data_IF_626456067515
#
_entry.id   IF_626456067515
#
_cell.length_a   1.000
_cell.length_b   1.000
_cell.length_c   1.000
_cell.angle_alpha   90.00
_cell.angle_beta   90.00
_cell.angle_gamma   90.00
#
_symmetry.space_group_name_H-M   'P 1'
#
loop_
_entity.id
_entity.type
_entity.pdbx_description
1 polymer ?
#
# COMPACT_ATOMS: atom_id res chain seq x y z
N UNK A 1 26.74 -0.69 33.87
CA UNK A 1 27.33 -0.09 32.83
C UNK A 1 27.85 -1.09 32.06
N UNK A 2 28.08 -0.63 30.32
CA UNK A 2 28.35 -1.50 29.33
C UNK A 2 29.65 -1.03 29.66
N UNK A 3 30.79 -1.36 29.85
CA UNK A 3 32.23 -1.10 29.15
C UNK A 3 32.59 -0.12 28.51
N UNK A 4 33.05 0.60 28.39
CA UNK A 4 33.73 1.36 27.22
C UNK A 4 33.41 0.58 25.63
N UNK A 5 34.63 -0.12 25.63
CA UNK A 5 35.01 -1.33 25.06
C UNK A 5 33.61 -1.63 24.23
N UNK A 6 32.88 -2.26 24.89
CA UNK A 6 30.97 -2.81 24.56
C UNK A 6 30.31 -1.26 23.83
N UNK A 7 30.40 -0.24 24.87
CA UNK A 7 30.36 1.09 24.24
C UNK A 7 30.26 1.38 22.50
N UNK A 8 32.17 1.38 22.56
CA UNK A 8 32.23 1.63 21.36
C UNK A 8 32.32 0.72 20.01
N UNK A 9 32.07 -0.67 20.37
CA UNK A 9 31.61 -1.79 19.28
C UNK A 9 30.17 -1.50 18.63
N UNK A 10 29.34 -1.19 20.00
CA UNK A 10 27.94 -1.02 19.39
C UNK A 10 27.85 0.31 18.64
N UNK A 11 28.82 1.24 18.90
CA UNK A 11 28.28 2.53 17.98
C UNK A 11 29.63 2.47 16.80
N UNK A 12 29.81 1.48 16.59
CA UNK A 12 30.66 1.76 15.15
C UNK A 12 29.77 0.86 14.46
N UNK A 13 29.26 -0.37 15.10
CA UNK A 13 28.56 -1.12 14.20
C UNK A 13 26.60 -0.27 13.86
N UNK A 14 26.46 0.46 15.16
CA UNK A 14 25.11 1.72 14.31
C UNK A 14 25.36 2.37 13.06
N UNK A 15 27.10 3.33 12.77
CA UNK A 15 27.12 3.91 12.55
C UNK A 15 27.32 2.80 10.65
N UNK A 16 27.66 1.60 11.01
CA UNK A 16 28.00 1.08 9.64
C UNK A 16 26.04 0.64 8.74
N UNK A 17 25.37 0.26 10.00
CA UNK A 17 23.83 -0.02 10.24
C UNK A 17 23.42 1.51 9.70
N UNK A 18 23.83 2.69 9.52
CA UNK A 18 23.21 3.98 8.73
C UNK A 18 23.84 4.22 8.04
N UNK A 19 25.28 4.18 7.57
CA UNK A 19 25.35 4.15 6.32
C UNK A 19 25.09 3.12 5.28
N UNK A 20 24.39 2.16 5.60
CA UNK A 20 24.51 0.63 4.63
C UNK A 20 22.37 1.44 4.44
N UNK A 21 22.05 2.02 5.46
CA UNK A 21 20.56 2.94 4.53
C UNK A 21 20.84 4.00 4.24
N UNK A 22 22.12 4.57 3.37
CA UNK A 22 22.70 5.27 2.49
C UNK A 22 22.69 6.81 3.65
N UNK A 23 22.29 6.61 4.68
CA UNK A 23 22.05 7.90 5.68
C UNK A 23 23.60 8.48 5.37
N UNK A 24 23.99 9.96 5.02
CA UNK A 24 25.22 10.09 5.04
C UNK A 24 25.83 11.09 7.04
N UNK A 25 27.11 9.97 6.96
CA UNK A 25 27.71 10.55 8.02
C UNK A 25 28.31 11.25 7.70
N UNK A 26 28.97 12.85 8.47
CA UNK A 26 29.95 13.65 8.18
C UNK A 26 30.66 13.62 9.72
N UNK A 27 32.29 13.45 9.66
CA UNK A 27 32.91 13.90 10.62
C UNK A 27 33.23 15.10 11.45
N UNK A 28 32.60 15.99 12.21
CA UNK A 28 32.57 17.61 12.11
C UNK A 28 33.04 17.61 14.03
N UNK A 29 33.69 18.75 14.43
CA UNK A 29 33.74 19.48 15.53
C UNK A 29 32.32 20.31 15.78
N UNK A 30 31.85 20.10 16.60
CA UNK A 30 30.50 20.53 16.70
C UNK A 30 30.44 22.52 17.43
N UNK A 31 32.29 22.91 17.71
CA UNK A 31 32.49 23.98 18.27
C UNK A 31 33.94 24.47 17.69
N UNK A 32 34.13 25.52 17.08
CA UNK A 32 35.58 25.96 16.69
C UNK A 32 36.55 25.87 17.76
N UNK A 33 36.01 25.80 18.98
CA UNK A 33 37.11 25.53 20.61
C UNK A 33 37.01 24.29 20.78
N UNK A 34 36.32 23.25 20.25
CA UNK A 34 36.26 22.24 21.08
C UNK A 34 37.14 20.82 19.81
N UNK A 35 37.79 20.03 20.70
CA UNK A 35 38.75 19.59 19.69
C UNK A 35 38.05 18.40 19.86
N UNK A 36 36.97 17.90 20.42
CA UNK A 36 36.32 16.68 20.19
C UNK A 36 35.72 16.38 18.95
N UNK A 37 36.25 15.75 18.33
CA UNK A 37 35.49 15.17 16.87
C UNK A 37 34.52 14.26 17.36
N UNK A 38 33.46 14.91 16.53
CA UNK A 38 31.92 14.09 16.54
C UNK A 38 31.02 13.79 15.35
N UNK A 39 29.86 12.99 15.39
CA UNK A 39 29.30 12.89 13.99
C UNK A 39 28.24 13.29 13.89
N UNK A 40 27.49 13.94 12.24
CA UNK A 40 26.99 15.05 12.41
C UNK A 40 26.06 14.27 10.91
N UNK A 41 24.72 14.41 10.99
CA UNK A 41 24.03 14.37 9.49
C UNK A 41 23.55 15.19 9.14
N UNK A 42 24.07 15.48 7.88
CA UNK A 42 23.97 16.69 7.57
C UNK A 42 22.26 17.24 6.87
N UNK A 43 21.68 17.71 7.57
CA UNK A 43 20.22 18.32 6.86
C UNK A 43 19.69 18.10 5.85
N UNK A 44 21.02 18.97 4.89
CA UNK A 44 20.90 18.82 3.40
C UNK A 44 20.96 17.25 2.70
N UNK A 45 21.71 16.47 2.99
CA UNK A 45 21.69 15.53 2.30
C UNK A 45 20.86 14.33 2.98
N UNK A 46 20.49 14.74 4.15
CA UNK A 46 19.11 13.62 4.32
C UNK A 46 17.47 14.09 3.74
N UNK A 47 17.46 15.64 3.78
CA UNK A 47 16.26 16.11 3.50
C UNK A 47 16.34 15.02 1.94
N UNK A 48 15.20 14.75 1.97
CA UNK A 48 14.25 14.58 0.24
C UNK A 48 14.83 15.67 -0.41
N UNK A 49 15.10 15.56 -1.54
CA UNK A 49 15.45 16.41 -2.84
C UNK A 49 13.50 17.04 -2.83
N UNK A 50 13.79 18.62 -3.22
CA UNK A 50 12.51 18.91 -3.89
C UNK A 50 11.01 17.92 -4.17
N UNK A 51 10.24 18.18 -4.10
CA UNK A 51 9.90 17.30 -4.79
C UNK A 51 9.28 18.25 -5.49
N UNK A 52 9.33 18.25 -6.82
CA UNK A 52 8.82 19.04 -8.14
C UNK A 52 7.57 18.39 -8.43
N UNK A 53 6.70 18.45 -8.71
CA UNK A 53 5.49 18.02 -9.19
C UNK A 53 5.32 18.76 -11.15
N UNK A 54 5.28 18.13 -12.10
CA UNK A 54 4.60 19.23 -13.49
C UNK A 54 3.55 18.94 -12.97
N UNK A 55 2.69 20.03 -13.38
CA UNK A 55 1.17 20.24 -13.52
C UNK A 55 0.15 18.85 -13.74
N UNK A 56 0.72 18.29 -14.60
CA UNK A 56 -0.01 17.02 -14.77
C UNK A 56 -0.05 15.56 -13.79
N UNK A 57 1.28 15.63 -13.33
CA UNK A 57 1.50 15.04 -11.97
C UNK A 57 0.98 15.11 -10.96
N UNK A 58 1.10 16.26 -10.47
CA UNK A 58 0.29 17.04 -9.30
C UNK A 58 -1.18 16.51 -9.42
N UNK A 59 -1.95 16.77 -10.58
CA UNK A 59 -3.39 17.03 -11.24
C UNK A 59 -3.50 15.13 -11.19
N UNK A 60 -2.65 14.15 -11.34
CA UNK A 60 -2.89 12.59 -11.17
C UNK A 60 -2.89 12.27 -9.77
N UNK A 61 -2.22 13.25 -8.73
CA UNK A 61 -1.98 12.57 -7.61
C UNK A 61 -3.04 13.10 -6.69
N UNK A 62 -3.60 14.19 -6.82
CA UNK A 62 -4.96 15.26 -6.32
C UNK A 62 -5.95 14.10 -7.23
N UNK A 63 -6.15 13.86 -8.05
CA UNK A 63 -7.62 12.87 -8.44
C UNK A 63 -7.25 11.66 -7.69
N UNK A 64 -6.37 10.79 -7.98
CA UNK A 64 -5.58 9.86 -7.04
C UNK A 64 -6.44 9.88 -5.47
N UNK A 65 -5.58 10.85 -5.27
CA UNK A 65 -5.89 10.89 -3.31
C UNK A 65 -7.65 11.22 -3.31
N UNK A 66 -8.46 11.99 -4.14
CA UNK A 66 -9.56 12.12 -3.73
C UNK A 66 -10.82 10.96 -4.00
N UNK A 67 -9.77 9.99 -4.94
CA UNK A 67 -10.44 8.29 -4.97
C UNK A 67 -10.19 7.99 -3.88
N UNK A 68 -9.40 8.24 -3.13
CA UNK A 68 -9.15 7.13 -2.04
C UNK A 68 -9.91 8.09 -0.28
N UNK A 69 -10.61 9.62 -0.88
CA UNK A 69 -10.95 10.60 0.20
C UNK A 69 -12.42 9.36 0.74
N UNK A 70 -13.06 8.60 -0.86
CA UNK A 70 -14.63 8.22 0.02
C UNK A 70 -13.79 6.55 0.32
N UNK A 71 -12.66 6.18 0.50
CA UNK A 71 -12.55 4.90 0.88
C UNK A 71 -12.21 5.06 2.32
N UNK A 72 -12.02 3.86 3.58
CA UNK A 72 -10.95 3.13 4.84
C UNK A 72 -10.27 4.26 4.45
N UNK A 73 -9.45 4.25 3.64
CA UNK A 73 -8.14 5.33 4.11
C UNK A 73 -7.97 7.08 3.78
N UNK A 74 -8.95 7.63 3.48
CA UNK A 74 -9.57 8.48 3.35
C UNK A 74 -8.41 9.83 4.30
N UNK A 75 -8.37 9.31 5.45
CA UNK A 75 -7.69 10.09 6.33
C UNK A 75 -5.89 9.93 6.30
N UNK A 76 -5.96 8.98 5.47
CA UNK A 76 -4.17 8.83 5.27
C UNK A 76 -3.94 9.39 3.72
N UNK A 77 -5.00 9.18 2.94
CA UNK A 77 -4.74 10.11 1.32
C UNK A 77 -4.90 11.68 2.28
N UNK A 78 -5.39 11.84 2.88
CA UNK A 78 -5.79 13.66 3.12
C UNK A 78 -4.82 14.27 3.78
N UNK A 79 -4.16 13.28 4.76
CA UNK A 79 -2.33 13.61 5.57
C UNK A 79 -1.52 13.53 4.56
N UNK A 80 -1.35 13.01 3.89
CA UNK A 80 0.02 12.98 2.33
C UNK A 80 -0.50 14.03 1.66
N UNK A 81 -1.69 14.14 1.25
CA UNK A 81 -1.98 15.65 0.34
C UNK A 81 -1.70 16.78 1.50
N UNK A 82 -1.97 16.91 2.31
CA UNK A 82 -1.41 18.23 3.14
C UNK A 82 0.44 18.26 3.68
N UNK A 83 0.91 17.26 3.21
CA UNK A 83 2.74 16.85 3.24
C UNK A 83 2.85 17.28 1.97
N UNK A 84 2.21 17.01 1.13
CA UNK A 84 3.04 17.23 -0.50
C UNK A 84 2.46 18.98 -0.25
N UNK A 85 1.05 19.66 -0.01
CA UNK A 85 0.86 20.65 0.39
C UNK A 85 2.02 21.92 0.72
N UNK A 86 2.65 21.12 1.91
CA UNK A 86 3.20 21.91 2.93
C UNK A 86 4.71 21.82 2.38
N UNK A 87 5.12 21.08 1.59
CA UNK A 87 6.41 20.92 1.11
C UNK A 87 6.10 21.70 -0.61
N UNK A 88 5.02 22.54 -0.94
CA UNK A 88 5.73 23.41 -1.92
C UNK A 88 4.41 23.01 -3.28
N UNK A 89 3.91 22.09 -3.03
CA UNK A 89 3.57 20.50 -4.27
C UNK A 89 2.12 21.61 -4.19
N UNK A 90 1.89 22.46 -5.38
CA UNK A 90 0.42 22.86 -6.14
C UNK A 90 -0.75 21.77 -6.60
N UNK A 91 -1.32 21.33 -5.85
CA UNK A 91 -2.16 20.61 -6.20
C UNK A 91 -3.68 21.39 -6.83
N UNK A 92 -3.53 21.15 -8.38
CA UNK A 92 -4.63 21.59 -9.36
C UNK A 92 -6.34 20.81 -8.34
N UNK A 93 -6.94 21.73 -8.40
CA UNK A 93 -8.46 21.91 -7.79
C UNK A 93 -8.59 21.19 -9.18
N UNK A 94 -9.60 20.38 -9.06
CA UNK A 94 -10.47 19.45 -9.97
C UNK A 94 -12.12 20.28 -10.29
N UNK A 95 -12.14 20.04 -11.16
CA UNK A 95 -13.50 20.97 -11.70
C UNK A 95 -14.83 20.05 -10.98
N UNK A 96 -15.59 21.28 -10.43
CA UNK A 96 -17.38 21.03 -9.72
C UNK A 96 -17.71 19.76 -10.88
N UNK A 97 -17.86 18.59 -9.94
CA UNK A 97 -18.85 17.85 -10.76
C UNK A 97 -17.92 16.71 -10.93
N UNK A 98 -16.99 16.47 -10.75
CA UNK A 98 -16.06 15.75 -11.12
C UNK A 98 -15.72 14.71 -10.09
N UNK A 99 -16.67 14.06 -9.06
CA UNK A 99 -16.47 13.24 -8.22
C UNK A 99 -16.60 11.66 -8.49
N UNK A 100 -15.53 11.13 -8.65
CA UNK A 100 -15.04 9.79 -8.78
C UNK A 100 -15.64 8.78 -8.17
N UNK A 101 -16.92 7.97 -7.79
CA UNK A 101 -17.33 7.17 -7.47
C UNK A 101 -16.38 6.08 -7.29
N UNK A 102 -15.72 5.76 -6.56
CA UNK A 102 -15.19 4.76 -6.33
C UNK A 102 -15.85 4.13 -4.70
N UNK A 103 -16.79 2.94 -5.64
CA UNK A 103 -17.19 2.58 -3.89
C UNK A 103 -16.49 1.98 -3.26
N UNK A 104 -16.75 2.43 -1.95
CA UNK A 104 -16.10 2.29 -0.90
C UNK A 104 -15.98 0.59 -1.34
N UNK A 105 -14.38 0.84 -0.82
CA UNK A 105 -13.78 -0.50 -1.29
C UNK A 105 -14.11 -1.74 -0.11
N UNK A 106 -14.93 -1.58 0.65
CA UNK A 106 -15.47 -2.53 1.68
C UNK A 106 -15.16 -2.40 3.06
N UNK A 107 -15.65 -3.12 4.01
CA UNK A 107 -14.60 -3.23 5.20
C UNK A 107 -13.52 -3.97 5.65
N UNK A 108 -13.43 -4.72 4.48
CA UNK A 108 -12.02 -5.86 4.55
C UNK A 108 -11.16 -5.19 3.73
N UNK A 109 -10.86 -4.18 3.04
CA UNK A 109 -9.58 -3.57 2.45
C UNK A 109 -8.55 -3.81 3.44
N UNK A 110 -8.53 -2.83 4.14
CA UNK A 110 -7.10 -2.96 5.24
C UNK A 110 -6.97 -4.25 5.46
N UNK A 111 -7.36 -5.34 5.93
CA UNK A 111 -7.44 -6.65 6.47
C UNK A 111 -6.78 -7.59 4.99
N UNK A 112 -7.47 -7.06 3.82
CA UNK A 112 -6.61 -7.36 2.50
C UNK A 112 -5.36 -7.33 2.23
N UNK A 113 -5.40 -5.83 2.50
CA UNK A 113 -4.01 -5.29 2.47
C UNK A 113 -3.37 -5.60 3.01
N UNK A 114 -2.98 -6.08 4.07
CA UNK A 114 -2.93 -6.94 5.47
C UNK A 114 -1.95 -8.10 4.72
N UNK A 115 -3.01 -8.88 4.44
CA UNK A 115 -2.81 -10.34 3.86
C UNK A 115 -1.70 -10.20 3.18
N UNK A 116 -1.31 -9.34 1.97
CA UNK A 116 -0.59 -9.14 0.77
C UNK A 116 0.23 -8.65 0.72
N UNK A 117 0.46 -8.05 2.13
CA UNK A 117 1.87 -7.66 2.95
C UNK A 117 2.98 -8.64 3.46
N UNK A 118 1.74 -9.41 4.07
CA UNK A 118 2.69 -10.66 4.76
C UNK A 118 2.94 -11.76 3.91
N UNK A 119 1.83 -11.70 2.71
CA UNK A 119 2.05 -12.98 2.06
C UNK A 119 1.26 -14.18 2.46
N UNK A 120 -0.03 -13.75 3.36
CA UNK A 120 -0.98 -14.89 4.08
C UNK A 120 -2.38 -15.02 3.55
N UNK A 121 -2.66 -15.97 3.67
CA UNK A 121 -4.22 -16.70 2.85
C UNK A 121 -5.39 -15.79 4.12
N UNK A 122 -6.30 -15.87 3.26
CA UNK A 122 -7.33 -15.19 3.74
C UNK A 122 -8.72 -15.86 3.68
N UNK A 123 -9.52 -16.08 4.99
CA UNK A 123 -10.57 -16.45 4.71
C UNK A 123 -11.46 -15.10 4.87
N UNK A 124 -13.41 -15.26 4.17
CA UNK A 124 -14.24 -14.85 4.08
C UNK A 124 -15.40 -15.02 3.85
N UNK A 125 -16.54 -14.71 4.17
CA UNK A 125 -17.72 -14.93 3.46
C UNK A 125 -17.71 -14.52 2.08
N UNK A 126 -18.34 -15.37 1.44
CA UNK A 126 -18.72 -14.03 0.09
C UNK A 126 -20.34 -14.75 -0.81
N UNK A 127 -21.18 -13.38 -1.01
CA UNK A 127 -22.05 -13.80 -2.04
C UNK A 127 -21.61 -13.48 -3.38
N UNK A 128 -21.55 -14.59 -4.30
CA UNK A 128 -21.90 -14.42 -5.59
C UNK A 128 -22.86 -13.80 -5.55
N UNK A 129 -23.36 -13.47 -7.45
CA UNK A 129 -24.50 -12.73 -7.95
C UNK A 129 -25.56 -13.36 -8.25
N UNK A 130 -25.39 -14.78 -8.02
CA UNK A 130 -26.63 -16.15 -8.27
C UNK A 130 -26.67 -16.47 -6.60
N UNK A 131 -25.96 -16.39 -5.82
CA UNK A 131 -25.72 -17.27 -4.56
C UNK A 131 -27.12 -16.68 -3.02
N UNK A 132 -27.96 -17.83 -3.26
CA UNK A 132 -29.00 -17.26 -2.09
C UNK A 132 -28.22 -17.08 -0.79
N UNK A 133 -27.35 -17.57 -0.31
CA UNK A 133 -26.28 -17.24 1.06
C UNK A 133 -25.18 -17.07 0.76
N UNK A 134 -23.92 -16.68 1.74
CA UNK A 134 -23.04 -16.61 1.65
C UNK A 134 -22.12 -17.52 1.85
N UNK A 135 -21.36 -18.01 0.64
CA UNK A 135 -20.14 -19.12 0.93
C UNK A 135 -18.97 -18.58 1.51
N UNK A 136 -18.61 -19.70 2.56
CA UNK A 136 -17.25 -19.37 2.73
C UNK A 136 -15.76 -19.78 1.74
N UNK A 137 -14.92 -18.68 1.74
CA UNK A 137 -13.81 -19.01 0.49
C UNK A 137 -12.57 -18.64 1.14
N UNK A 138 -11.30 -19.85 0.61
CA UNK A 138 -10.22 -19.60 1.40
C UNK A 138 -9.22 -19.31 -0.11
N UNK A 139 -8.44 -18.34 -0.08
CA UNK A 139 -8.17 -17.36 -0.87
C UNK A 139 -6.57 -17.37 -0.74
N UNK A 140 -5.55 -17.63 -1.54
CA UNK A 140 -4.45 -17.30 -1.69
C UNK A 140 -4.28 -15.63 -2.37
N UNK A 141 -4.34 -14.99 -1.80
CA UNK A 141 -4.11 -13.08 -2.18
C UNK A 141 -3.17 -13.03 -3.40
N UNK A 142 -3.50 -12.53 -4.81
CA UNK A 142 -2.51 -12.11 -5.51
C UNK A 142 -2.41 -10.76 -5.39
N UNK A 143 -3.24 -10.19 -5.71
CA UNK A 143 -3.26 -8.62 -5.72
C UNK A 143 -4.85 -7.93 -5.33
N UNK A 144 -4.93 -6.87 -5.59
CA UNK A 144 -5.83 -5.87 -5.40
C UNK A 144 -5.86 -4.97 -6.46
N UNK A 145 -6.93 -4.96 -7.47
CA UNK A 145 -7.58 -4.01 -8.42
C UNK A 145 -8.72 -3.46 -8.57
N UNK A 146 -8.39 -1.98 -8.69
CA UNK A 146 -9.68 -1.29 -8.97
C UNK A 146 -10.35 -1.33 -10.83
N UNK A 147 -11.39 -1.45 -10.77
CA UNK A 147 -11.68 -1.74 -12.30
C UNK A 147 -12.99 -1.35 -12.36
N UNK A 148 -13.02 -0.60 -13.21
CA UNK A 148 -14.76 0.31 -13.44
C UNK A 148 -14.90 0.62 -12.21
N UNK A 149 -14.58 1.59 -11.07
CA UNK A 149 -14.36 1.84 -9.73
C UNK A 149 -14.64 0.73 -9.02
N UNK A 150 -14.86 -0.51 -9.13
CA UNK A 150 -15.11 -1.24 -8.22
C UNK A 150 -13.72 -1.93 -7.68
N UNK A 151 -13.60 -2.19 -6.67
CA UNK A 151 -12.60 -2.87 -6.10
C UNK A 151 -12.62 -4.83 -5.74
N UNK A 152 -11.42 -5.23 -6.39
CA UNK A 152 -11.54 -6.49 -6.65
C UNK A 152 -10.47 -7.28 -5.99
N UNK A 153 -10.63 -8.19 -5.33
CA UNK A 153 -9.77 -8.95 -4.15
C UNK A 153 -9.27 -10.33 -5.69
N UNK A 154 -7.76 -10.00 -6.34
CA UNK A 154 -7.46 -11.71 -6.95
C UNK A 154 -6.40 -12.10 -6.20
N UNK A 155 -7.05 -13.78 -6.43
CA UNK A 155 -6.23 -14.54 -6.15
C UNK A 155 -6.09 -16.39 -6.54
N UNK A 156 -5.81 -17.39 -5.37
CA UNK A 156 -6.24 -19.00 -6.15
C UNK A 156 -7.09 -19.13 -5.07
N UNK A 157 -8.12 -19.05 -5.56
CA UNK A 157 -9.55 -19.99 -4.66
C UNK A 157 -9.08 -21.37 -4.34
N UNK A 158 -9.03 -21.76 -3.14
CA UNK A 158 -8.38 -23.22 -2.84
C UNK A 158 -9.61 -24.02 -2.72
N UNK A 159 -10.91 -23.39 -2.61
CA UNK A 159 -12.32 -24.62 -2.53
C UNK A 159 -12.78 -24.75 -4.31
N UNK A 160 -12.14 -24.23 -5.04
CA UNK A 160 -12.46 -24.22 -6.71
C UNK A 160 -11.34 -24.27 -7.14
N UNK A 161 -9.48 -24.29 -6.69
CA UNK A 161 -8.37 -24.84 -7.46
C UNK A 161 -8.28 -24.24 -8.51
N UNK A 162 -8.84 -22.68 -8.57
CA UNK A 162 -8.39 -21.56 -9.43
C UNK A 162 -8.42 -20.36 -9.34
N UNK A 163 -7.48 -19.81 -10.06
CA UNK A 163 -7.53 -18.34 -10.26
C UNK A 163 -8.83 -17.53 -10.11
N UNK A 164 -9.31 -16.66 -9.24
CA UNK A 164 -10.46 -16.09 -9.29
C UNK A 164 -10.28 -14.25 -8.83
N UNK A 165 -11.65 -13.71 -9.67
CA UNK A 165 -11.33 -12.08 -9.03
C UNK A 165 -12.85 -12.32 -7.97
N UNK A 166 -12.58 -11.77 -6.61
CA UNK A 166 -13.66 -11.54 -5.69
C UNK A 166 -13.77 -10.18 -5.65
N UNK A 167 -15.20 -9.34 -6.13
CA UNK A 167 -15.75 -7.99 -5.77
C UNK A 167 -15.38 -7.51 -4.29
N UNK A 168 -14.92 -6.81 -3.96
CA UNK A 168 -14.55 -6.70 -2.17
C UNK A 168 -16.05 -6.44 -1.34
N UNK A 169 -17.25 -5.33 -2.42
CA UNK A 169 -18.66 -5.43 -2.14
C UNK A 169 -19.46 -6.64 -1.58
N UNK A 170 -19.22 -7.47 -2.40
CA UNK A 170 -19.63 -8.66 -2.06
C UNK A 170 -19.14 -9.40 -0.98
N UNK A 171 -17.99 -9.36 -0.38
CA UNK A 171 -17.27 -9.97 1.33
C UNK A 171 -18.68 -9.75 2.22
N UNK A 172 -19.10 -10.60 3.12
CA UNK A 172 -19.93 -10.21 3.69
C UNK A 172 -19.09 -10.42 5.44
N UNK A 173 -19.26 -9.31 6.14
CA UNK A 173 -18.52 -9.95 7.39
C UNK A 173 -17.20 -9.30 7.04
N UNK A 174 -16.10 -9.10 8.24
CA UNK A 174 -14.90 -8.74 7.84
C UNK A 174 -13.77 -9.67 7.89
N UNK A 175 -13.46 -10.03 6.55
CA UNK A 175 -12.25 -11.48 6.39
C UNK A 175 -11.03 -11.83 7.52
N UNK A 176 -10.53 -12.67 7.40
CA UNK A 176 -9.90 -13.21 8.74
C UNK A 176 -8.81 -13.40 7.98
N UNK A 177 -7.36 -13.55 8.08
CA UNK A 177 -6.38 -13.76 7.84
C UNK A 177 -5.60 -15.04 8.70
N UNK A 178 -5.15 -16.19 8.02
CA UNK A 178 -5.02 -17.05 7.76
C UNK A 178 -3.49 -17.55 7.49
N UNK A 179 -2.98 -18.97 8.22
CA UNK A 179 -1.83 -19.55 7.73
C UNK A 179 -0.65 -18.69 8.10
N UNK A 180 0.67 -18.88 7.77
CA UNK A 180 1.94 -18.07 8.74
C UNK A 180 2.26 -17.34 7.35
N UNK A 181 2.97 -16.21 7.51
CA UNK A 181 3.52 -15.07 6.41
C UNK A 181 4.28 -15.90 5.98
N UNK A 182 4.00 -15.19 4.43
CA UNK A 182 4.86 -15.95 3.19
C UNK A 182 4.85 -17.33 2.66
N UNK A 183 3.62 -17.39 3.14
CA UNK A 183 3.05 -18.84 2.84
C UNK A 183 2.26 -18.77 1.37
N UNK A 184 2.18 -17.60 0.87
CA UNK A 184 1.77 -17.03 -0.33
C UNK A 184 2.62 -16.98 -1.38
N UNK A 185 2.74 -17.32 -2.51
CA UNK A 185 3.02 -17.85 -3.83
C UNK A 185 2.50 -16.96 -5.12
N UNK A 186 2.84 -15.47 -5.76
CA UNK A 186 2.08 -14.68 -6.48
C UNK A 186 2.74 -15.83 -7.76
N UNK A 187 1.83 -16.46 -9.02
CA UNK A 187 2.40 -16.75 -10.27
C UNK A 187 3.39 -15.83 -10.89
N UNK A 188 4.22 -16.08 -11.29
CA UNK A 188 4.87 -14.92 -12.73
C UNK A 188 4.44 -14.72 -13.70
N UNK A 189 4.54 -13.75 -14.29
CA UNK A 189 3.73 -13.07 -15.15
C UNK A 189 1.85 -13.06 -15.08
N UNK A 190 1.17 -13.45 -13.94
CA UNK A 190 -0.33 -13.08 -14.29
C UNK A 190 -0.58 -12.02 -14.03
N UNK A 191 -1.49 -11.92 -14.97
CA UNK A 191 -2.25 -10.66 -15.39
C UNK A 191 -3.61 -10.53 -14.49
N UNK A 192 -3.41 -9.82 -13.22
CA UNK A 192 -4.91 -9.47 -13.03
C UNK A 192 -5.72 -8.70 -13.33
N UNK A 193 -5.93 -7.98 -14.02
CA UNK A 193 -6.20 -6.98 -14.64
C UNK A 193 -6.76 -8.12 -15.39
N UNK A 194 -6.46 -8.61 -16.40
CA UNK A 194 -7.41 -9.69 -17.09
C UNK A 194 -8.32 -10.59 -16.53
N UNK A 195 -7.63 -10.89 -14.96
CA UNK A 195 -8.78 -11.86 -14.57
C UNK A 195 -9.32 -11.15 -13.98
N UNK A 196 -10.09 -9.83 -13.74
CA UNK A 196 -11.30 -9.15 -13.13
C UNK A 196 -12.05 -8.92 -14.63
N UNK A 197 -11.36 -8.18 -15.37
CA UNK A 197 -12.13 -8.17 -16.81
C UNK A 197 -13.01 -9.20 -17.70
N UNK A 198 -12.44 -10.62 -17.58
CA UNK A 198 -13.10 -11.84 -17.69
C UNK A 198 -14.00 -12.04 -16.76
N UNK A 199 -14.08 -11.82 -15.15
CA UNK A 199 -14.67 -11.72 -13.94
C UNK A 199 -16.11 -10.96 -14.19
N UNK A 200 -16.42 -9.60 -14.43
CA UNK A 200 -16.52 -8.38 -14.90
C UNK A 200 -17.61 -8.35 -16.19
N UNK A 201 -17.26 -9.03 -17.08
CA UNK A 201 -17.81 -9.62 -18.74
C UNK A 201 -19.02 -9.82 -18.14
N UNK A 202 -20.35 -9.39 -19.07
CA UNK A 202 -21.47 -9.33 -18.94
C UNK A 202 -21.63 -10.98 -19.73
N UNK A 203 -22.39 -11.97 -18.48
CA UNK A 203 -22.31 -13.16 -19.43
C UNK A 203 -23.54 -13.22 -20.22
N UNK A 204 -22.73 -13.29 -21.76
CA UNK A 204 -24.16 -13.31 -22.75
C UNK A 204 -24.87 -14.21 -22.17
N UNK A 205 -25.86 -13.96 -22.36
CA UNK A 205 -26.96 -14.99 -22.58
C UNK A 205 -27.35 -15.60 -23.49
N UNK A 206 -26.37 -17.00 -23.78
CA UNK A 206 -26.45 -17.83 -24.92
C UNK A 206 -28.22 -17.97 -24.84
N UNK A 207 -28.52 -17.35 -26.19
CA UNK A 207 -29.98 -17.63 -26.72
C UNK A 207 -30.01 -19.41 -27.56
#
# INVERSE_FOLDING_TARGET
>A
APSDEAFKRMFERDKEDLRDLGIPLEVGSNSHFDDEQGYRIPKTDYALPEIRLEADEAAAVGLAARMWSSATQGAAATRALRKLETAGVELVPLPEGLQPRLGAGGAGLPTVHEALREGRRLRFDYRGANDAAPVARKVEPWGVVCWRGRWYLVGHDLDREAPRAFRLSRVVGEPIIEGKPRSVTVPEGVDLSALVSATDAPQSEAL
#
